data_IF_858586103518
#
_entry.id   IF_858586103518
#
_cell.length_a   1.000
_cell.length_b   1.000
_cell.length_c   1.000
_cell.angle_alpha   90.00
_cell.angle_beta   90.00
_cell.angle_gamma   90.00
#
_symmetry.space_group_name_H-M   'P 1'
#
loop_
_entity.id
_entity.type
_entity.pdbx_description
1 polymer ?
#
# COMPACT_ATOMS: atom_id res chain seq x y z
N UNK A 1 8.03 29.99 -69.45
CA UNK A 1 8.48 31.15 -69.00
C UNK A 1 8.05 31.97 -67.51
N UNK A 2 7.87 32.51 -67.20
CA UNK A 2 7.58 32.90 -65.73
C UNK A 2 7.45 34.50 -66.00
N UNK A 3 6.41 35.08 -65.66
CA UNK A 3 6.00 36.65 -65.93
C UNK A 3 6.20 37.15 -64.31
N UNK A 4 6.65 38.20 -64.26
CA UNK A 4 7.04 38.76 -62.91
C UNK A 4 6.50 40.50 -62.86
N UNK A 5 5.84 40.89 -62.39
CA UNK A 5 5.42 42.16 -62.12
C UNK A 5 5.95 42.68 -60.78
N UNK A 6 7.00 44.36 -61.04
CA UNK A 6 7.76 44.94 -60.10
C UNK A 6 7.48 46.25 -60.25
N UNK A 7 7.01 47.32 -59.79
CA UNK A 7 6.60 48.40 -59.85
C UNK A 7 6.43 49.15 -61.37
N UNK A 8 5.40 48.51 -62.19
CA UNK A 8 5.31 49.42 -63.36
C UNK A 8 5.52 49.20 -64.56
N UNK A 9 6.42 47.77 -64.68
CA UNK A 9 6.83 47.24 -65.91
C UNK A 9 7.43 45.84 -65.71
N UNK A 10 6.69 45.22 -66.94
CA UNK A 10 6.95 43.85 -66.99
C UNK A 10 7.93 43.04 -67.80
N UNK A 11 8.44 41.94 -66.95
CA UNK A 11 10.08 41.66 -67.63
C UNK A 11 10.36 40.56 -67.80
N UNK A 12 10.13 39.67 -69.04
CA UNK A 12 10.07 38.73 -69.63
C UNK A 12 11.35 37.91 -69.46
N UNK A 13 11.83 36.86 -68.75
CA UNK A 13 13.15 35.83 -68.57
C UNK A 13 12.75 34.68 -68.43
N UNK A 14 13.82 34.18 -68.89
CA UNK A 14 14.08 32.58 -69.08
C UNK A 14 13.61 32.11 -67.38
N UNK A 15 13.34 30.85 -67.52
CA UNK A 15 13.14 29.73 -66.27
C UNK A 15 14.52 30.11 -65.54
N UNK A 16 15.46 29.25 -66.16
CA UNK A 16 17.13 29.34 -66.10
C UNK A 16 17.42 30.23 -65.21
N UNK A 17 17.15 31.83 -66.31
CA UNK A 17 18.05 32.99 -65.97
C UNK A 17 17.21 33.98 -64.57
N UNK A 18 16.34 33.41 -63.82
CA UNK A 18 15.20 34.13 -62.99
C UNK A 18 16.00 32.89 -62.04
N UNK A 19 15.72 31.41 -61.73
CA UNK A 19 16.41 30.83 -60.70
C UNK A 19 18.07 31.37 -60.59
N UNK A 20 19.02 31.45 -61.30
CA UNK A 20 20.16 31.96 -61.02
C UNK A 20 19.94 33.39 -60.57
N UNK A 21 19.16 34.43 -60.92
CA UNK A 21 19.07 36.08 -59.95
C UNK A 21 18.79 35.80 -59.06
N UNK A 22 17.74 34.53 -58.29
CA UNK A 22 16.90 34.17 -57.06
C UNK A 22 18.77 33.75 -56.23
N UNK A 23 19.16 33.18 -56.76
CA UNK A 23 20.73 32.54 -55.97
C UNK A 23 21.14 33.45 -55.80
N UNK A 24 21.74 34.54 -56.98
CA UNK A 24 22.44 35.45 -56.99
C UNK A 24 21.99 36.52 -55.69
N UNK A 25 20.50 36.74 -55.57
CA UNK A 25 20.15 37.46 -54.26
C UNK A 25 20.36 36.98 -53.14
N UNK A 26 19.82 35.62 -53.39
CA UNK A 26 20.34 35.26 -52.33
C UNK A 26 21.80 35.27 -51.40
N UNK A 27 22.52 35.10 -52.59
CA UNK A 27 24.02 34.96 -52.17
C UNK A 27 24.54 36.24 -51.74
N UNK A 28 24.00 37.18 -51.99
CA UNK A 28 24.52 38.72 -52.05
C UNK A 28 23.95 38.75 -50.62
N UNK A 29 22.32 38.12 -50.18
CA UNK A 29 21.90 39.05 -49.04
C UNK A 29 22.89 37.80 -47.96
N UNK A 30 23.05 36.35 -48.14
CA UNK A 30 23.95 36.07 -47.11
C UNK A 30 25.33 36.45 -47.10
N UNK A 31 25.89 37.24 -47.90
CA UNK A 31 27.34 37.61 -47.61
C UNK A 31 27.12 39.45 -46.90
N UNK A 32 25.99 40.04 -47.38
CA UNK A 32 25.73 41.18 -46.87
C UNK A 32 25.72 40.85 -45.53
N UNK A 33 24.67 39.96 -44.97
CA UNK A 33 24.36 39.69 -44.06
C UNK A 33 26.04 39.19 -43.07
N UNK A 34 27.13 38.62 -43.42
CA UNK A 34 27.90 37.88 -42.97
C UNK A 34 28.90 38.83 -42.79
N UNK A 35 29.08 39.89 -43.77
CA UNK A 35 29.91 41.08 -44.15
C UNK A 35 29.03 42.24 -42.65
N UNK A 36 28.34 42.29 -42.70
CA UNK A 36 27.01 43.14 -41.75
C UNK A 36 27.62 42.31 -39.99
N UNK A 37 28.07 41.20 -40.27
CA UNK A 37 28.03 40.21 -38.92
C UNK A 37 29.76 40.00 -38.44
N UNK A 38 30.47 40.59 -39.41
CA UNK A 38 31.95 40.68 -39.19
C UNK A 38 32.28 41.90 -38.43
N UNK A 39 31.52 43.11 -39.73
CA UNK A 39 31.74 44.46 -38.93
C UNK A 39 30.85 44.92 -37.33
N UNK A 40 30.05 43.90 -36.84
CA UNK A 40 29.49 43.76 -35.73
C UNK A 40 30.39 42.88 -34.60
N UNK A 41 31.42 41.22 -35.44
CA UNK A 41 32.33 40.78 -34.49
C UNK A 41 33.51 42.00 -33.96
N UNK A 42 34.00 42.54 -35.23
CA UNK A 42 35.00 44.01 -34.83
C UNK A 42 34.66 45.31 -33.90
N UNK A 43 32.96 45.32 -33.89
CA UNK A 43 32.48 46.34 -32.71
C UNK A 43 32.51 46.03 -31.23
N UNK A 44 31.37 44.25 -31.15
CA UNK A 44 31.77 43.83 -29.80
C UNK A 44 32.80 43.42 -29.23
N UNK A 45 33.21 44.07 -27.86
CA UNK A 45 34.00 43.08 -27.75
C UNK A 45 33.49 42.04 -26.25
N UNK A 46 34.14 40.90 -26.73
CA UNK A 46 33.74 39.40 -26.09
C UNK A 46 34.20 39.55 -24.73
N UNK A 47 33.55 39.08 -23.44
CA UNK A 47 33.67 38.90 -22.29
C UNK A 47 33.59 37.66 -22.03
N UNK A 48 34.38 37.01 -20.99
CA UNK A 48 34.29 36.03 -20.33
C UNK A 48 34.37 36.10 -18.76
N UNK A 49 33.37 35.62 -18.29
CA UNK A 49 32.98 35.07 -16.46
C UNK A 49 33.00 34.13 -16.21
N UNK A 50 33.70 34.03 -15.14
CA UNK A 50 33.40 32.25 -14.41
C UNK A 50 32.80 32.94 -13.24
N UNK A 51 31.21 32.01 -13.45
CA UNK A 51 30.61 31.78 -12.25
C UNK A 51 30.32 30.65 -11.38
N UNK A 52 31.19 30.50 -10.05
CA UNK A 52 30.46 29.64 -9.19
C UNK A 52 29.04 29.59 -9.14
N UNK A 53 28.39 28.77 -8.82
CA UNK A 53 27.22 27.67 -8.43
C UNK A 53 27.65 27.32 -6.74
N UNK A 54 26.56 27.31 -6.28
CA UNK A 54 26.72 27.12 -4.98
C UNK A 54 25.86 26.02 -4.65
N UNK A 55 24.59 25.82 -5.33
CA UNK A 55 23.24 25.02 -4.78
C UNK A 55 22.48 24.11 -6.52
N UNK A 56 22.47 25.17 -7.13
CA UNK A 56 22.07 24.39 -8.72
C UNK A 56 23.25 23.70 -9.61
N UNK A 57 23.11 22.59 -10.14
CA UNK A 57 23.73 21.98 -10.66
C UNK A 57 24.03 22.97 -12.11
N UNK A 58 25.56 22.57 -12.84
CA UNK A 58 26.15 23.33 -13.81
C UNK A 58 25.13 22.91 -15.34
N UNK A 59 24.95 21.78 -15.05
CA UNK A 59 24.23 21.01 -16.33
C UNK A 59 22.62 21.20 -16.39
N UNK A 60 21.62 21.61 -15.27
CA UNK A 60 20.41 22.49 -15.17
C UNK A 60 20.18 23.40 -15.39
N UNK A 61 21.42 24.86 -15.19
CA UNK A 61 21.52 25.85 -15.69
C UNK A 61 22.53 26.12 -17.10
N UNK A 62 22.78 25.41 -17.68
CA UNK A 62 22.99 25.35 -19.16
C UNK A 62 22.05 25.20 -19.96
N UNK A 63 21.24 24.06 -19.72
CA UNK A 63 19.89 23.66 -20.29
C UNK A 63 18.55 24.64 -20.17
N UNK A 64 18.96 25.87 -19.00
CA UNK A 64 17.97 26.73 -18.97
C UNK A 64 18.28 28.27 -19.43
N UNK A 65 19.63 28.06 -19.52
CA UNK A 65 20.58 29.39 -20.33
C UNK A 65 20.71 29.22 -21.49
N UNK A 66 20.78 28.49 -22.28
CA UNK A 66 20.70 27.57 -24.02
C UNK A 66 19.13 27.40 -24.40
N UNK A 67 18.52 27.77 -22.99
CA UNK A 67 16.78 27.33 -24.18
C UNK A 67 16.70 25.77 -24.13
N UNK A 68 16.20 24.88 -23.15
CA UNK A 68 15.84 23.70 -23.28
C UNK A 68 15.35 23.64 -25.04
N UNK A 69 15.62 22.05 -25.02
CA UNK A 69 15.62 21.28 -26.01
C UNK A 69 14.12 20.77 -26.25
N UNK A 70 13.31 22.20 -26.18
CA UNK A 70 11.51 21.25 -26.17
C UNK A 70 11.09 20.68 -27.54
N UNK A 71 10.37 19.72 -27.07
CA UNK A 71 9.61 18.53 -28.46
C UNK A 71 8.88 19.63 -29.52
N UNK A 72 9.16 20.85 -29.58
CA UNK A 72 8.82 21.71 -30.89
C UNK A 72 9.34 21.29 -32.21
N UNK A 73 8.44 21.42 -32.99
CA UNK A 73 9.05 21.01 -34.59
C UNK A 73 10.52 21.33 -35.05
N UNK A 74 11.15 20.40 -36.05
CA UNK A 74 12.29 20.52 -36.28
C UNK A 74 12.40 22.10 -37.19
N UNK A 75 13.03 23.26 -36.79
CA UNK A 75 12.93 24.39 -37.24
C UNK A 75 12.99 25.11 -36.56
N UNK A 76 12.15 25.20 -34.94
CA UNK A 76 12.07 26.49 -34.37
C UNK A 76 13.18 25.89 -32.72
N UNK A 77 14.32 26.52 -33.29
CA UNK A 77 15.24 26.50 -32.05
C UNK A 77 14.58 27.70 -31.13
N UNK A 78 14.31 27.81 -30.23
CA UNK A 78 13.69 28.78 -29.48
C UNK A 78 15.62 29.41 -28.92
N UNK A 79 16.06 30.65 -29.45
CA UNK A 79 17.39 31.16 -29.03
C UNK A 79 17.07 31.15 -27.88
N UNK A 80 18.28 30.46 -26.81
CA UNK A 80 18.05 30.92 -25.63
C UNK A 80 19.12 32.21 -25.34
N UNK A 81 19.31 33.01 -24.05
CA UNK A 81 20.06 34.12 -23.35
C UNK A 81 21.04 33.97 -24.50
N UNK A 82 21.71 32.96 -25.18
CA UNK A 82 23.25 33.33 -25.79
C UNK A 82 23.10 33.72 -26.79
N UNK A 83 24.12 34.43 -27.48
CA UNK A 83 24.16 35.05 -28.44
C UNK A 83 24.85 34.19 -29.87
N UNK A 84 24.28 34.55 -30.95
CA UNK A 84 25.08 33.81 -32.24
C UNK A 84 26.54 32.96 -31.85
N UNK A 85 27.05 33.79 -31.21
CA UNK A 85 28.42 33.55 -31.31
C UNK A 85 28.42 33.32 -29.54
N UNK A 86 27.95 33.49 -28.78
CA UNK A 86 27.90 33.10 -27.54
C UNK A 86 28.49 31.80 -27.03
N UNK A 87 29.40 31.15 -25.96
CA UNK A 87 29.17 30.08 -25.87
C UNK A 87 29.21 29.67 -24.42
N UNK A 88 29.15 28.79 -23.51
CA UNK A 88 28.65 28.45 -22.68
C UNK A 88 29.82 26.83 -22.11
N UNK A 89 30.51 26.56 -21.09
CA UNK A 89 30.98 25.83 -20.63
C UNK A 89 31.04 25.54 -19.67
N UNK A 90 30.38 23.96 -19.03
CA UNK A 90 29.52 23.78 -17.67
C UNK A 90 31.12 23.44 -17.26
N UNK A 91 31.84 23.47 -16.11
CA UNK A 91 33.28 23.03 -15.46
C UNK A 91 32.67 22.40 -14.05
N UNK A 92 32.56 20.79 -13.91
CA UNK A 92 31.55 19.93 -13.52
C UNK A 92 32.40 19.59 -12.21
N UNK A 93 34.21 19.77 -11.99
CA UNK A 93 34.03 19.48 -10.95
C UNK A 93 34.77 20.42 -9.72
N UNK A 94 34.33 21.82 -10.05
CA UNK A 94 34.38 22.82 -9.64
C UNK A 94 33.08 23.64 -9.31
N UNK A 95 31.82 22.85 -10.09
CA UNK A 95 30.45 23.40 -9.95
C UNK A 95 30.48 25.02 -10.44
N UNK A 96 30.93 25.50 -11.19
CA UNK A 96 31.43 26.63 -12.38
C UNK A 96 30.95 26.35 -13.65
N UNK A 97 30.61 27.42 -14.63
CA UNK A 97 30.07 27.74 -15.71
C UNK A 97 30.83 29.40 -16.41
N UNK A 98 31.48 28.72 -17.04
CA UNK A 98 32.38 29.59 -18.01
C UNK A 98 31.29 30.63 -18.88
N UNK A 99 30.99 31.67 -18.86
CA UNK A 99 29.94 32.70 -20.15
C UNK A 99 30.97 32.78 -20.84
N UNK A 100 30.95 32.82 -22.43
CA UNK A 100 31.94 34.05 -22.92
C UNK A 100 30.56 34.26 -23.91
N UNK A 101 30.16 35.57 -23.86
CA UNK A 101 29.32 36.30 -24.61
C UNK A 101 29.74 37.74 -24.87
N UNK A 102 29.03 38.85 -25.49
CA UNK A 102 28.91 40.26 -25.34
C UNK A 102 28.63 40.56 -23.75
N UNK A 103 29.07 42.06 -23.42
CA UNK A 103 29.52 42.54 -21.84
C UNK A 103 27.74 42.80 -21.33
N UNK A 104 27.03 43.05 -22.50
CA UNK A 104 25.71 43.22 -22.16
C UNK A 104 24.90 41.74 -21.72
N UNK A 105 25.27 40.48 -22.37
CA UNK A 105 24.05 39.55 -22.29
C UNK A 105 25.21 38.33 -21.18
N UNK A 106 25.75 38.29 -21.20
CA UNK A 106 27.01 38.20 -19.77
C UNK A 106 26.83 38.76 -18.54
N UNK A 107 26.37 40.17 -18.46
CA UNK A 107 25.74 40.69 -17.53
C UNK A 107 24.06 40.58 -16.72
N UNK A 108 23.70 40.02 -17.90
CA UNK A 108 22.04 39.82 -18.02
C UNK A 108 21.90 38.35 -17.14
N UNK A 109 23.38 37.23 -17.88
CA UNK A 109 23.03 36.31 -17.81
C UNK A 109 23.60 35.63 -16.12
N UNK A 110 24.37 36.71 -15.73
CA UNK A 110 24.96 36.60 -14.09
C UNK A 110 23.72 36.88 -13.27
N UNK A 111 23.33 37.60 -13.67
CA UNK A 111 22.40 38.35 -12.73
C UNK A 111 20.97 37.13 -12.99
N UNK A 112 20.23 36.57 -14.41
CA UNK A 112 19.72 35.35 -13.58
C UNK A 112 20.38 33.91 -13.18
N UNK A 113 21.37 33.61 -13.46
CA UNK A 113 21.87 33.07 -12.75
C UNK A 113 21.94 33.38 -11.07
N UNK A 114 22.01 34.39 -10.28
CA UNK A 114 22.24 34.63 -9.01
C UNK A 114 21.14 34.68 -8.54
N UNK A 115 19.73 34.82 -9.43
CA UNK A 115 18.59 34.97 -9.04
C UNK A 115 17.91 33.30 -8.65
N UNK A 116 18.61 32.51 -9.58
CA UNK A 116 18.23 31.13 -9.74
C UNK A 116 19.00 30.06 -8.14
N UNK A 117 20.46 30.21 -8.55
CA UNK A 117 20.82 29.78 -7.51
C UNK A 117 20.64 29.95 -6.02
N UNK A 118 19.43 29.85 -5.83
CA UNK A 118 19.39 30.31 -4.14
C UNK A 118 19.23 28.64 -3.59
N UNK A 119 18.96 28.90 -2.13
CA UNK A 119 18.87 27.58 -1.23
C UNK A 119 17.71 27.01 -1.11
N UNK A 120 17.68 25.79 -1.54
CA UNK A 120 16.54 24.68 -1.59
C UNK A 120 15.57 24.52 -0.92
N UNK A 121 14.49 24.43 -0.24
CA UNK A 121 13.86 24.52 1.04
C UNK A 121 13.87 22.76 1.11
N UNK A 122 13.75 22.57 2.45
CA UNK A 122 14.48 21.34 2.79
C UNK A 122 13.00 20.91 3.38
N UNK A 123 12.31 19.51 2.95
CA UNK A 123 11.49 19.11 3.60
C UNK A 123 11.25 17.91 4.35
N UNK A 124 10.42 17.72 5.84
CA UNK A 124 10.83 16.87 6.81
C UNK A 124 8.93 15.93 5.76
N UNK A 125 8.81 14.81 5.66
CA UNK A 125 7.55 14.05 5.27
C UNK A 125 7.42 13.65 7.05
N UNK A 126 6.51 13.21 7.52
CA UNK A 126 6.12 12.20 8.32
C UNK A 126 5.02 11.32 7.89
N UNK A 127 5.30 10.84 7.76
CA UNK A 127 4.03 9.61 7.16
C UNK A 127 3.24 8.81 8.57
N UNK A 128 2.12 8.50 8.73
CA UNK A 128 1.71 7.77 9.98
C UNK A 128 0.91 6.89 9.16
N UNK A 129 0.73 5.22 9.54
CA UNK A 129 0.28 4.16 8.95
C UNK A 129 -0.47 3.60 10.25
N UNK A 130 -2.00 3.69 10.50
CA UNK A 130 -2.32 2.78 11.80
C UNK A 130 -2.99 2.12 11.58
N UNK A 131 -3.13 0.43 12.11
CA UNK A 131 -3.63 -0.30 12.01
C UNK A 131 -4.25 -0.71 13.08
N UNK A 132 -5.77 -0.99 13.24
CA UNK A 132 -6.06 -1.58 14.22
C UNK A 132 -6.98 -2.64 13.73
N UNK A 133 -7.12 -3.57 14.52
CA UNK A 133 -7.61 -4.67 14.31
C UNK A 133 -8.51 -5.66 15.95
N UNK A 134 -10.19 -6.05 16.02
CA UNK A 134 -10.42 -6.37 16.70
C UNK A 134 -11.04 -7.72 16.66
N UNK A 135 -10.72 -8.63 17.06
CA UNK A 135 -11.04 -9.53 16.86
C UNK A 135 -12.55 -10.10 18.13
N UNK A 136 -13.89 -10.68 17.25
CA UNK A 136 -14.54 -11.20 18.61
C UNK A 136 -15.39 -12.47 18.47
N UNK A 137 -15.00 -13.59 19.11
CA UNK A 137 -15.42 -14.41 18.71
C UNK A 137 -16.60 -14.78 20.00
N UNK A 138 -17.85 -15.27 19.92
CA UNK A 138 -18.76 -15.80 21.20
C UNK A 138 -19.55 -16.91 21.16
N UNK A 139 -19.12 -18.00 21.90
CA UNK A 139 -20.14 -19.58 21.18
C UNK A 139 -20.95 -20.14 22.59
N UNK A 140 -21.64 -20.43 22.35
CA UNK A 140 -22.62 -21.06 23.40
C UNK A 140 -23.17 -22.21 22.55
N UNK A 141 -22.92 -22.91 24.18
CA UNK A 141 -23.39 -24.69 23.75
C UNK A 141 -23.85 -25.47 24.96
N UNK A 142 -24.90 -26.32 24.74
CA UNK A 142 -25.42 -27.05 25.33
C UNK A 142 -25.30 -28.59 25.26
N UNK A 143 -24.73 -29.16 26.64
CA UNK A 143 -24.99 -30.87 26.57
C UNK A 143 -25.79 -31.36 27.30
N UNK A 144 -27.06 -32.00 27.05
CA UNK A 144 -27.84 -32.80 28.02
C UNK A 144 -28.65 -34.34 27.73
N UNK A 145 -28.32 -35.01 29.08
CA UNK A 145 -28.82 -35.98 28.58
C UNK A 145 -29.86 -36.97 29.91
N UNK A 146 -30.82 -37.30 29.22
CA UNK A 146 -31.77 -38.01 30.79
C UNK A 146 -31.69 -39.28 30.32
N UNK A 147 -31.65 -40.36 31.59
CA UNK A 147 -31.91 -41.67 31.65
C UNK A 147 -33.33 -41.88 32.54
N UNK A 148 -34.09 -42.31 31.74
CA UNK A 148 -34.90 -43.40 32.85
C UNK A 148 -35.38 -44.37 32.51
N UNK A 149 -35.23 -46.10 33.67
CA UNK A 149 -35.09 -46.80 33.04
C UNK A 149 -36.76 -46.83 34.09
N UNK A 150 -37.80 -47.50 33.44
CA UNK A 150 -38.82 -47.98 34.19
C UNK A 150 -39.25 -49.43 33.39
N UNK A 151 -39.33 -50.41 34.17
CA UNK A 151 -40.15 -51.54 33.75
C UNK A 151 -41.70 -51.44 33.66
N UNK A 152 -42.12 -51.15 32.89
CA UNK A 152 -43.47 -51.14 32.35
C UNK A 152 -44.22 -52.27 32.09
N UNK A 153 -45.11 -52.48 33.73
CA UNK A 153 -45.73 -54.09 33.77
C UNK A 153 -46.94 -53.91 32.50
N UNK A 154 -47.56 -52.73 32.08
CA UNK A 154 -48.40 -52.80 30.80
C UNK A 154 -47.32 -53.33 29.26
N UNK A 155 -46.58 -52.96 29.85
CA UNK A 155 -45.67 -53.52 27.95
C UNK A 155 -45.13 -54.73 28.89
N UNK A 156 -45.36 -55.62 29.65
CA UNK A 156 -44.59 -57.39 29.79
C UNK A 156 -43.90 -57.03 30.33
N UNK A 157 -43.21 -56.16 31.20
CA UNK A 157 -41.93 -55.47 32.28
C UNK A 157 -40.72 -55.34 31.34
N UNK A 158 -41.08 -54.74 30.18
CA UNK A 158 -39.99 -54.27 29.13
C UNK A 158 -39.47 -52.79 29.97
N UNK A 159 -38.31 -52.81 29.63
CA UNK A 159 -37.33 -51.49 30.24
C UNK A 159 -37.83 -50.53 29.41
N UNK A 160 -38.17 -49.65 29.24
CA UNK A 160 -38.25 -48.28 28.76
C UNK A 160 -37.19 -47.21 28.79
N UNK A 161 -36.11 -46.70 28.11
CA UNK A 161 -35.16 -46.09 28.27
C UNK A 161 -35.29 -44.99 27.40
N UNK A 162 -35.32 -43.69 28.23
CA UNK A 162 -34.74 -42.25 27.44
C UNK A 162 -33.30 -42.48 27.34
N UNK A 163 -32.46 -41.80 26.24
CA UNK A 163 -31.03 -41.64 26.37
C UNK A 163 -30.68 -41.05 24.77
N UNK A 164 -29.84 -40.94 25.13
CA UNK A 164 -28.91 -40.30 23.08
C UNK A 164 -28.89 -41.69 22.61
N UNK A 165 -28.37 -41.46 21.10
CA UNK A 165 -27.97 -43.11 19.98
C UNK A 165 -26.85 -43.68 20.81
N UNK A 166 -27.49 -44.70 20.63
CA UNK A 166 -26.28 -46.01 21.35
C UNK A 166 -25.77 -46.89 20.48
N UNK A 167 -25.15 -47.80 20.60
CA UNK A 167 -24.73 -48.94 19.89
C UNK A 167 -24.85 -49.89 20.77
N UNK A 168 -25.32 -50.87 20.93
CA UNK A 168 -24.98 -52.75 21.74
C UNK A 168 -23.75 -53.30 21.28
N UNK A 169 -22.64 -52.92 21.78
CA UNK A 169 -21.82 -53.97 21.71
C UNK A 169 -21.72 -54.87 22.63
N UNK A 170 -21.78 -56.32 21.88
CA UNK A 170 -22.11 -57.46 21.94
C UNK A 170 -20.96 -58.01 23.02
N UNK A 171 -21.02 -57.94 24.76
CA UNK A 171 -20.40 -58.93 25.52
C UNK A 171 -19.69 -60.18 24.76
N UNK A 172 -18.86 -60.32 24.63
CA UNK A 172 -18.57 -61.93 24.98
C UNK A 172 -18.99 -62.72 26.06
N UNK A 173 -19.30 -64.21 25.30
CA UNK A 173 -19.95 -64.96 26.47
C UNK A 173 -20.13 -64.92 28.11
N UNK A 174 -20.45 -64.55 28.69
CA UNK A 174 -20.45 -63.94 30.52
C UNK A 174 -20.25 -62.77 30.58
N UNK A 175 -19.97 -61.67 29.90
CA UNK A 175 -20.28 -60.52 30.30
C UNK A 175 -20.95 -59.52 30.32
N UNK A 176 -20.71 -58.61 31.16
CA UNK A 176 -22.29 -57.09 30.62
C UNK A 176 -21.72 -56.36 29.66
N UNK A 177 -23.31 -56.72 28.62
CA UNK A 177 -22.89 -55.72 27.43
C UNK A 177 -22.31 -54.33 27.74
N UNK A 178 -21.33 -53.66 27.17
CA UNK A 178 -21.13 -52.36 27.22
C UNK A 178 -21.81 -51.48 26.22
N UNK A 179 -22.45 -50.35 26.58
CA UNK A 179 -23.57 -49.49 26.18
C UNK A 179 -21.81 -48.24 25.66
N UNK A 180 -22.38 -48.44 24.10
CA UNK A 180 -21.02 -47.60 23.33
C UNK A 180 -21.74 -46.71 22.94
N UNK A 181 -21.11 -45.10 22.71
CA UNK A 181 -21.81 -43.88 22.20
C UNK A 181 -21.39 -44.73 20.54
N UNK A 182 -22.36 -44.22 20.15
CA UNK A 182 -22.66 -44.29 18.23
C UNK A 182 -21.26 -43.31 18.02
N UNK A 183 -21.75 -42.35 18.59
CA UNK A 183 -20.86 -40.89 18.44
C UNK A 183 -19.30 -40.94 18.98
N UNK A 184 -18.72 -41.55 19.36
CA UNK A 184 -17.48 -41.77 20.26
C UNK A 184 -17.42 -40.74 21.16
N UNK A 185 -18.59 -39.55 21.92
CA UNK A 185 -18.51 -38.32 22.29
C UNK A 185 -18.98 -39.17 23.77
N UNK A 186 -17.79 -38.80 24.73
CA UNK A 186 -17.94 -38.70 26.45
C UNK A 186 -19.26 -38.25 26.72
N UNK A 187 -19.99 -39.23 27.35
CA UNK A 187 -21.27 -39.54 27.85
C UNK A 187 -21.05 -39.02 29.92
N UNK A 188 -22.39 -38.89 30.23
CA UNK A 188 -22.51 -38.68 31.46
C UNK A 188 -22.30 -40.27 32.44
N UNK A 189 -21.85 -40.05 33.58
CA UNK A 189 -21.93 -41.30 34.29
C UNK A 189 -22.77 -41.56 35.21
N UNK A 190 -23.47 -43.10 34.76
CA UNK A 190 -24.44 -43.46 35.79
C UNK A 190 -24.55 -44.76 35.90
N UNK A 191 -24.35 -45.20 37.15
CA UNK A 191 -24.07 -46.24 37.61
C UNK A 191 -22.94 -47.63 36.88
N UNK A 192 -21.89 -46.53 37.08
CA UNK A 192 -20.61 -47.22 36.01
C UNK A 192 -20.55 -47.29 34.58
N UNK A 193 -21.39 -47.06 34.18
CA UNK A 193 -21.49 -46.62 33.00
C UNK A 193 -21.41 -45.63 32.21
N UNK A 194 -20.85 -45.23 30.87
CA UNK A 194 -21.44 -43.74 30.03
C UNK A 194 -22.31 -43.93 29.37
N UNK A 195 -22.78 -43.09 29.37
CA UNK A 195 -23.94 -42.87 28.63
C UNK A 195 -24.17 -41.81 28.13
N UNK A 196 -24.09 -41.44 26.52
CA UNK A 196 -24.57 -40.49 25.28
C UNK A 196 -25.54 -39.50 26.10
N UNK A 197 -24.96 -38.69 25.70
CA UNK A 197 -25.73 -37.71 25.83
C UNK A 197 -26.66 -37.32 24.57
N UNK A 198 -28.04 -36.85 25.04
CA UNK A 198 -29.41 -36.49 24.24
C UNK A 198 -29.37 -35.46 23.25
N UNK A 199 -28.68 -34.25 23.84
CA UNK A 199 -28.32 -33.29 23.12
C UNK A 199 -26.29 -32.72 23.03
N UNK A 200 -25.67 -33.07 22.43
CA UNK A 200 -24.61 -32.95 22.66
C UNK A 200 -23.77 -31.72 21.58
N UNK A 201 -23.96 -30.86 22.07
CA UNK A 201 -23.82 -29.57 21.33
C UNK A 201 -22.59 -28.47 22.02
N UNK A 202 -21.49 -28.56 22.66
CA UNK A 202 -20.74 -27.93 23.32
C UNK A 202 -20.45 -26.75 22.33
N UNK A 203 -19.97 -25.62 23.19
CA UNK A 203 -18.80 -24.59 22.81
C UNK A 203 -17.51 -25.47 22.82
N UNK A 204 -16.73 -24.83 21.78
CA UNK A 204 -15.22 -24.97 21.94
C UNK A 204 -14.60 -24.48 23.14
N UNK A 205 -14.74 -25.22 24.29
CA UNK A 205 -14.29 -24.56 25.64
C UNK A 205 -12.66 -25.45 25.76
N UNK A 206 -12.02 -24.94 26.57
CA UNK A 206 -10.96 -25.79 27.70
C UNK A 206 -10.00 -25.03 28.46
N UNK A 207 -8.83 -25.40 29.02
CA UNK A 207 -7.99 -24.85 29.61
C UNK A 207 -8.03 -23.62 29.44
N UNK A 208 -8.25 -22.35 29.86
CA UNK A 208 -7.90 -20.82 29.82
C UNK A 208 -8.71 -20.24 28.50
N UNK A 209 -10.24 -21.22 27.56
CA UNK A 209 -10.64 -20.66 27.35
C UNK A 209 -11.76 -20.95 27.27
N UNK A 210 -12.79 -20.41 27.52
CA UNK A 210 -14.47 -20.21 28.19
C UNK A 210 -14.47 -20.93 29.32
N UNK A 211 -16.09 -21.77 29.65
CA UNK A 211 -16.31 -22.73 30.97
C UNK A 211 -17.36 -23.11 30.59
N UNK A 212 -17.28 -24.36 31.48
CA UNK A 212 -18.33 -25.28 31.57
C UNK A 212 -19.68 -24.87 32.65
N UNK A 213 -20.44 -24.90 33.12
CA UNK A 213 -21.59 -25.52 34.41
C UNK A 213 -22.35 -26.20 33.84
N UNK A 214 -22.40 -27.67 34.77
CA UNK A 214 -23.17 -28.54 34.99
C UNK A 214 -23.84 -29.00 35.93
N UNK A 215 -25.20 -29.14 35.77
CA UNK A 215 -25.98 -29.55 36.68
C UNK A 215 -26.45 -31.12 36.35
N UNK A 216 -26.61 -32.02 37.79
CA UNK A 216 -26.62 -33.52 37.56
C UNK A 216 -27.91 -33.87 38.82
N UNK A 217 -28.86 -34.38 38.21
CA UNK A 217 -29.88 -34.81 39.23
C UNK A 217 -30.44 -36.06 38.99
N UNK A 218 -29.93 -37.13 39.96
CA UNK A 218 -30.37 -38.03 40.32
C UNK A 218 -31.64 -38.55 41.41
N UNK A 219 -32.28 -39.64 40.64
CA UNK A 219 -33.02 -40.44 42.24
C UNK A 219 -32.47 -41.38 42.93
N UNK A 220 -32.78 -41.85 44.34
CA UNK A 220 -32.19 -42.15 44.91
C UNK A 220 -32.11 -43.92 44.69
N UNK A 221 -32.93 -44.33 44.16
CA UNK A 221 -33.10 -45.81 43.02
C UNK A 221 -32.29 -45.72 41.73
N UNK A 222 -31.59 -44.75 41.22
CA UNK A 222 -31.28 -44.61 40.14
C UNK A 222 -31.76 -44.67 38.64
N UNK A 223 -33.68 -44.72 39.11
CA UNK A 223 -34.58 -44.41 37.84
C UNK A 223 -35.02 -43.28 37.42
N UNK A 224 -34.49 -42.19 37.68
CA UNK A 224 -34.02 -41.26 36.65
C UNK A 224 -32.89 -40.43 36.83
N UNK A 225 -32.23 -40.09 36.03
CA UNK A 225 -30.77 -39.12 36.40
C UNK A 225 -31.40 -37.96 34.73
N UNK A 226 -30.98 -37.02 35.33
CA UNK A 226 -30.47 -36.26 34.65
C UNK A 226 -29.14 -34.93 34.76
N UNK A 227 -28.33 -35.44 33.38
CA UNK A 227 -27.23 -34.32 32.93
C UNK A 227 -27.24 -32.61 32.50
N UNK A 228 -27.20 -32.10 32.68
CA UNK A 228 -26.95 -30.38 31.79
C UNK A 228 -25.59 -29.59 32.20
N UNK A 229 -25.03 -29.71 31.27
CA UNK A 229 -24.09 -28.96 31.00
C UNK A 229 -24.13 -28.00 29.66
N UNK A 230 -24.02 -26.88 30.27
CA UNK A 230 -23.77 -25.31 29.63
C UNK A 230 -22.62 -25.38 29.22
N UNK A 231 -21.97 -24.52 28.05
CA UNK A 231 -20.53 -24.55 27.65
C UNK A 231 -20.91 -23.45 26.93
N UNK A 232 -20.09 -22.20 27.42
CA UNK A 232 -19.62 -20.92 26.84
C UNK A 232 -17.94 -19.97 26.90
N UNK A 233 -17.92 -19.64 25.67
CA UNK A 233 -16.98 -18.88 25.36
C UNK A 233 -16.97 -17.49 24.82
N UNK A 234 -15.98 -16.66 24.86
CA UNK A 234 -16.45 -15.86 24.83
C UNK A 234 -15.01 -15.17 24.57
N UNK A 235 -14.36 -14.80 23.59
CA UNK A 235 -12.72 -14.29 23.30
C UNK A 235 -12.64 -12.56 22.48
N UNK A 236 -11.93 -12.00 23.29
CA UNK A 236 -12.14 -11.00 22.45
C UNK A 236 -10.38 -10.16 22.88
N UNK A 237 -9.84 -10.51 21.14
CA UNK A 237 -8.41 -9.79 20.76
C UNK A 237 -8.68 -8.15 20.57
N UNK A 238 -7.89 -7.66 21.06
CA UNK A 238 -7.34 -5.83 19.99
C UNK A 238 -6.20 -6.10 20.03
N UNK A 239 -5.46 -5.39 18.80
CA UNK A 239 -4.01 -4.92 18.30
C UNK A 239 -4.07 -3.69 17.96
N UNK A 240 -3.16 -2.86 18.20
CA UNK A 240 -2.94 -2.11 17.05
C UNK A 240 -1.25 -1.71 16.81
N UNK A 241 -1.51 -1.45 15.44
CA UNK A 241 0.01 -1.18 14.72
C UNK A 241 -0.16 0.13 14.70
N UNK A 242 1.22 1.15 14.98
CA UNK A 242 1.36 2.50 14.52
C UNK A 242 2.85 2.36 13.52
N UNK A 243 3.08 2.75 12.52
CA UNK A 243 4.77 2.88 12.32
C UNK A 243 4.15 4.33 11.56
N UNK A 244 5.56 4.69 11.72
CA UNK A 244 5.52 6.35 11.64
C UNK A 244 7.12 6.19 10.58
N UNK A 245 6.83 5.63 9.36
CA UNK A 245 8.81 6.62 8.35
C UNK A 245 8.29 7.84 8.26
N UNK A 246 9.97 8.22 8.26
CA UNK A 246 10.23 9.52 8.07
C UNK A 246 11.03 9.72 7.41
N UNK A 247 11.28 10.74 6.59
CA UNK A 247 12.08 11.42 5.63
C UNK A 247 12.47 12.77 5.17
N UNK A 248 13.45 13.14 5.00
CA UNK A 248 14.00 14.76 4.84
C UNK A 248 14.60 14.62 3.22
N UNK A 249 13.90 15.60 2.31
CA UNK A 249 14.41 15.42 1.12
C UNK A 249 14.50 17.01 0.50
N UNK A 250 15.17 17.71 -0.34
CA UNK A 250 15.14 18.80 -1.05
C UNK A 250 13.81 18.90 -1.70
N UNK A 251 13.66 20.28 -1.97
CA UNK A 251 12.57 20.77 -3.01
C UNK A 251 12.48 19.86 -4.01
N UNK A 252 11.96 19.30 -5.11
CA UNK A 252 11.35 18.48 -5.93
C UNK A 252 12.49 17.59 -6.16
N UNK A 253 12.81 16.80 -5.30
CA UNK A 253 13.47 15.48 -5.29
C UNK A 253 13.24 14.04 -4.70
N UNK A 254 12.93 13.60 -5.16
CA UNK A 254 12.38 12.29 -4.89
C UNK A 254 13.04 11.18 -3.68
N UNK A 255 12.06 11.22 -2.70
CA UNK A 255 13.26 10.45 -1.57
C UNK A 255 12.64 8.97 -1.24
N UNK A 256 13.34 8.39 -0.56
CA UNK A 256 12.59 6.33 -0.27
C UNK A 256 12.84 6.16 0.99
N UNK A 257 12.57 5.55 1.60
CA UNK A 257 13.34 5.47 3.21
C UNK A 257 12.38 3.56 3.28
N UNK A 258 12.86 2.75 3.19
CA UNK A 258 12.47 1.33 3.50
C UNK A 258 13.11 0.72 4.59
N UNK A 259 12.18 -0.31 5.55
CA UNK A 259 12.70 -1.07 5.80
C UNK A 259 11.31 -2.63 6.21
N UNK A 260 12.50 -3.50 5.60
CA UNK A 260 11.78 -5.12 5.36
C UNK A 260 12.76 -6.25 5.33
N UNK A 261 11.92 -6.87 4.60
CA UNK A 261 12.92 -8.32 4.07
C UNK A 261 12.60 -8.56 2.78
N UNK A 262 13.53 -9.22 2.45
CA UNK A 262 13.82 -10.02 0.59
C UNK A 262 12.94 -11.42 0.74
N UNK A 263 11.91 -12.03 0.08
CA UNK A 263 11.89 -13.33 0.47
C UNK A 263 12.79 -13.96 -0.87
N UNK A 264 13.65 -15.09 -1.01
CA UNK A 264 13.81 -15.69 -2.02
C UNK A 264 12.99 -16.85 -2.83
N UNK A 265 12.37 -16.90 -4.20
CA UNK A 265 11.59 -17.62 -4.33
C UNK A 265 12.31 -18.31 -5.59
N UNK A 266 12.04 -19.31 -6.24
CA UNK A 266 12.55 -20.19 -7.18
C UNK A 266 11.87 -19.85 -8.31
N UNK A 267 12.43 -19.71 -9.33
CA UNK A 267 11.61 -19.35 -11.01
C UNK A 267 11.90 -20.56 -11.93
N UNK A 268 11.52 -21.59 -12.38
CA UNK A 268 11.57 -22.65 -13.19
C UNK A 268 11.63 -21.95 -14.79
N UNK A 269 13.17 -21.39 -15.51
CA UNK A 269 13.58 -21.91 -16.79
C UNK A 269 13.29 -22.12 -17.72
N UNK A 270 13.48 -22.41 -19.08
CA UNK A 270 14.24 -23.32 -19.70
C UNK A 270 15.60 -23.66 -20.10
N UNK A 271 16.72 -22.25 -18.99
CA UNK A 271 17.71 -22.57 -18.90
C UNK A 271 17.94 -22.48 -17.46
N UNK A 272 16.96 -23.19 -16.55
CA UNK A 272 17.40 -23.66 -15.30
C UNK A 272 16.67 -22.86 -14.18
N UNK A 273 16.69 -23.38 -12.91
CA UNK A 273 16.43 -22.98 -11.91
C UNK A 273 17.04 -21.19 -11.56
N UNK A 274 16.40 -20.33 -11.48
CA UNK A 274 16.82 -19.02 -11.13
C UNK A 274 15.81 -18.88 -9.32
N UNK A 275 16.87 -18.00 -8.71
CA UNK A 275 16.10 -17.42 -7.57
C UNK A 275 16.35 -16.22 -7.74
N UNK A 276 14.56 -15.46 -7.75
CA UNK A 276 14.23 -14.27 -7.50
C UNK A 276 13.70 -14.07 -6.28
N UNK A 277 13.72 -12.54 -5.71
CA UNK A 277 13.52 -11.69 -4.60
C UNK A 277 12.20 -11.19 -4.55
N UNK A 278 11.31 -11.05 -3.73
CA UNK A 278 10.21 -10.61 -3.57
C UNK A 278 10.19 -10.08 -2.29
N UNK A 279 10.43 -8.57 -2.19
CA UNK A 279 10.45 -7.34 -1.27
C UNK A 279 9.14 -7.22 -0.40
N UNK A 280 8.98 -7.54 0.63
CA UNK A 280 8.09 -7.39 1.94
C UNK A 280 8.52 -6.27 2.96
N UNK A 281 8.35 -5.33 2.26
CA UNK A 281 8.76 -3.67 2.77
C UNK A 281 7.73 -3.08 3.45
N UNK A 282 7.53 -2.13 4.64
CA UNK A 282 7.02 -1.26 4.87
C UNK A 282 8.18 0.21 4.41
N UNK A 283 7.59 1.01 3.56
CA UNK A 283 8.42 2.33 2.89
C UNK A 283 7.74 3.40 2.36
N UNK A 284 8.04 4.64 2.46
CA UNK A 284 7.59 5.65 2.16
C UNK A 284 8.33 5.90 0.77
N UNK A 285 8.25 6.39 -0.32
CA UNK A 285 8.31 7.24 -1.59
C UNK A 285 7.66 8.68 -1.95
N UNK A 286 8.36 9.38 -1.54
CA UNK A 286 7.50 10.61 -1.64
C UNK A 286 8.23 11.62 -2.39
N UNK A 287 7.50 12.93 -3.27
CA UNK A 287 8.50 13.53 -4.03
C UNK A 287 7.75 14.85 -3.72
N UNK A 288 8.51 15.54 -3.07
CA UNK A 288 7.79 17.21 -2.29
C UNK A 288 8.29 18.34 -3.56
N UNK A 289 7.12 19.58 -3.72
CA UNK A 289 6.70 20.71 -4.11
C UNK A 289 6.64 21.68 -3.61
N UNK A 290 7.51 22.83 -3.32
CA UNK A 290 6.88 23.90 -2.06
C UNK A 290 5.86 24.74 -3.75
N UNK A 291 4.97 24.95 -3.17
CA UNK A 291 4.18 25.86 -4.40
C UNK A 291 4.77 27.56 -3.74
N UNK A 292 4.11 28.56 -4.44
CA UNK A 292 4.74 30.01 -3.85
C UNK A 292 3.12 30.48 -2.81
N UNK A 293 2.10 29.32 -2.67
CA UNK A 293 1.07 30.00 -1.89
C UNK A 293 1.40 29.06 -0.05
N UNK A 294 2.78 28.35 -0.62
CA UNK A 294 2.88 27.75 0.47
C UNK A 294 2.69 26.56 0.80
N UNK A 295 1.91 26.01 -0.15
CA UNK A 295 1.62 24.32 0.13
C UNK A 295 2.49 23.95 0.00
N UNK A 296 2.28 22.19 -0.33
CA UNK A 296 3.55 21.39 -0.58
C UNK A 296 2.79 20.40 -1.32
N UNK A 297 2.79 20.39 -2.43
CA UNK A 297 2.35 19.71 -3.47
C UNK A 297 3.42 17.64 -3.24
N UNK A 298 2.29 16.64 -3.08
CA UNK A 298 3.11 15.57 -2.18
C UNK A 298 2.93 14.63 -3.01
N UNK A 299 3.62 13.91 -4.17
CA UNK A 299 3.72 12.87 -4.58
C UNK A 299 3.72 12.00 -3.77
N UNK A 300 3.33 10.69 -3.65
CA UNK A 300 3.14 9.94 -2.37
C UNK A 300 3.19 8.44 -2.56
N UNK A 301 4.03 7.45 -2.56
CA UNK A 301 3.68 5.93 -2.44
C UNK A 301 4.27 5.54 -1.10
N UNK A 302 3.06 4.99 -0.34
CA UNK A 302 2.97 4.58 1.02
C UNK A 302 2.76 2.94 0.67
N UNK A 303 3.54 2.21 1.51
CA UNK A 303 3.75 0.57 1.60
C UNK A 303 4.11 0.41 2.91
N UNK A 304 3.39 -0.54 2.95
CA UNK A 304 3.11 -1.34 4.21
C UNK A 304 2.94 -2.97 3.88
N UNK A 305 3.84 -4.13 3.02
CA UNK A 305 4.13 -5.11 2.67
C UNK A 305 4.58 -6.04 3.94
N UNK A 306 4.02 -6.76 3.70
CA UNK A 306 4.27 -8.12 5.04
C UNK A 306 4.36 -9.35 4.80
N UNK A 307 5.24 -10.18 5.11
CA UNK A 307 5.42 -11.35 4.54
C UNK A 307 4.15 -12.62 5.40
N UNK A 308 3.56 -13.22 4.87
CA UNK A 308 2.63 -14.13 5.51
C UNK A 308 3.19 -15.59 5.15
N UNK A 309 3.82 -15.86 6.99
CA UNK A 309 4.54 -17.04 7.10
C UNK A 309 3.32 -18.42 7.14
N UNK A 310 1.36 -17.45 7.36
CA UNK A 310 0.43 -19.00 7.57
C UNK A 310 0.55 -19.22 6.14
N UNK A 311 0.04 -18.53 5.12
CA UNK A 311 -0.43 -19.24 4.02
C UNK A 311 0.88 -19.27 3.17
N UNK A 312 1.14 -20.02 2.98
CA UNK A 312 2.96 -20.53 1.73
C UNK A 312 1.97 -21.53 0.21
N UNK A 313 2.59 -20.94 -0.64
CA UNK A 313 2.54 -21.60 -1.62
C UNK A 313 4.03 -22.48 -2.09
N UNK A 314 3.79 -23.45 -2.15
CA UNK A 314 5.33 -24.38 -2.33
C UNK A 314 6.07 -24.03 -1.09
N UNK A 315 5.88 -23.97 -0.29
CA UNK A 315 7.10 -23.31 0.99
C UNK A 315 7.26 -22.02 0.77
N UNK A 316 6.83 -21.03 0.02
CA UNK A 316 6.87 -19.28 -0.10
C UNK A 316 6.22 -19.13 0.41
N UNK A 317 6.41 -17.84 1.64
CA UNK A 317 5.04 -16.96 2.11
C UNK A 317 4.70 -16.23 0.97
N UNK A 318 3.00 -15.91 1.26
CA UNK A 318 2.71 -14.84 0.66
C UNK A 318 2.79 -13.76 1.37
N UNK A 319 2.67 -12.62 0.13
CA UNK A 319 3.35 -11.20 0.92
C UNK A 319 1.62 -10.46 0.94
N UNK A 320 1.01 -10.10 1.93
CA UNK A 320 0.13 -8.83 2.02
C UNK A 320 0.68 -7.70 1.90
N UNK A 321 0.24 -6.60 0.94
CA UNK A 321 0.14 -5.48 0.72
C UNK A 321 -0.98 -4.53 1.09
N UNK A 322 -0.43 -3.97 1.63
CA UNK A 322 -1.01 -2.64 1.69
C UNK A 322 -0.19 -1.15 1.68
N UNK A 323 -0.64 -0.49 -0.02
CA UNK A 323 -0.37 0.80 0.11
C UNK A 323 -1.56 1.45 -0.91
N UNK A 324 -0.55 2.89 -0.74
CA UNK A 324 -1.66 4.13 -1.20
C UNK A 324 -0.88 4.93 -2.27
N UNK A 325 -0.90 5.12 -3.08
CA UNK A 325 -0.44 6.25 -3.88
C UNK A 325 -1.27 7.25 -4.17
N UNK A 326 -0.94 8.19 -4.09
CA UNK A 326 -1.23 9.88 -4.72
C UNK A 326 -0.54 10.95 -4.81
N UNK A 327 -1.39 11.84 -5.32
CA UNK A 327 -0.98 13.40 -4.87
C UNK A 327 -1.62 13.96 -4.47
N UNK A 328 -1.52 15.13 -3.54
CA UNK A 328 -2.19 15.94 -2.98
C UNK A 328 -1.49 17.27 -2.37
N UNK A 329 -2.02 18.16 -1.92
CA UNK A 329 -1.38 19.23 -1.44
C UNK A 329 -1.86 19.56 0.02
N UNK A 330 -0.90 20.04 0.54
CA UNK A 330 -1.12 20.05 2.40
C UNK A 330 -0.37 21.29 2.68
N UNK A 331 -0.59 21.90 3.56
CA UNK A 331 0.06 23.00 3.97
C UNK A 331 0.92 22.41 5.35
N UNK A 332 1.99 23.63 5.13
CA UNK A 332 3.26 23.22 6.31
C UNK A 332 2.76 22.70 7.68
N UNK A 333 3.08 21.76 8.39
CA UNK A 333 2.68 21.43 9.63
C UNK A 333 1.39 20.75 9.25
N UNK A 334 0.68 20.93 8.58
CA UNK A 334 -0.52 20.21 8.59
C UNK A 334 -0.83 18.95 8.70
N UNK A 335 -1.74 17.89 9.12
CA UNK A 335 -1.58 16.46 8.81
C UNK A 335 -2.68 16.22 8.17
N UNK A 336 -2.65 15.72 6.13
CA UNK A 336 -4.17 15.07 5.71
C UNK A 336 -3.80 13.61 5.95
N UNK A 337 -5.09 13.36 5.71
CA UNK A 337 -5.22 11.51 5.61
C UNK A 337 -5.69 11.38 4.29
N UNK A 338 -4.70 10.30 3.78
CA UNK A 338 -4.16 9.93 2.15
C UNK A 338 -5.34 8.82 1.97
N UNK A 339 -5.58 8.09 3.00
CA UNK A 339 -6.79 6.53 2.91
C UNK A 339 -6.42 6.22 4.11
N UNK A 340 -7.96 5.33 3.68
CA UNK A 340 -8.15 4.38 4.71
C UNK A 340 -8.87 2.83 3.99
N UNK A 341 -8.75 2.10 4.47
CA UNK A 341 -9.62 1.02 4.39
C UNK A 341 -10.07 0.06 5.70
N UNK A 342 -11.33 0.28 5.85
CA UNK A 342 -12.45 -0.58 6.84
C UNK A 342 -12.69 -1.69 6.25
N UNK A 343 -12.88 -3.08 7.26
CA UNK A 343 -13.02 -4.50 7.22
C UNK A 343 -13.68 -4.54 7.97
N UNK A 344 -14.85 -5.63 7.57
CA UNK A 344 -15.27 -5.92 8.72
C UNK A 344 -16.33 -7.53 8.62
N UNK A 345 -15.37 -8.44 8.88
CA UNK A 345 -16.63 -9.82 8.59
C UNK A 345 -17.16 -10.48 9.71
N UNK A 346 -18.91 -10.69 9.72
CA UNK A 346 -19.75 -10.79 10.59
C UNK A 346 -20.11 -12.84 9.94
N UNK A 347 -19.60 -13.48 11.00
CA UNK A 347 -20.36 -14.74 11.32
C UNK A 347 -21.42 -15.09 11.87
N UNK A 348 -22.49 -15.73 11.30
CA UNK A 348 -23.43 -16.06 12.42
C UNK A 348 -23.35 -17.42 12.33
N UNK A 349 -23.50 -18.65 13.19
CA UNK A 349 -23.73 -20.06 12.96
C UNK A 349 -24.33 -20.49 14.26
N UNK A 350 -25.77 -21.41 13.86
CA UNK A 350 -26.07 -22.25 14.20
C UNK A 350 -26.56 -23.46 14.52
N UNK A 351 -26.19 -24.53 15.04
CA UNK A 351 -26.25 -25.67 14.76
C UNK A 351 -27.12 -26.06 15.90
N UNK A 352 -28.22 -26.93 15.35
CA UNK A 352 -29.36 -27.35 16.44
C UNK A 352 -29.99 -28.80 15.71
N UNK A 353 -30.90 -29.23 16.98
CA UNK A 353 -31.66 -29.98 16.22
C UNK A 353 -33.52 -29.70 15.68
N UNK A 354 -33.33 -30.49 14.13
CA UNK A 354 -34.34 -29.57 13.65
C UNK A 354 -36.05 -29.77 14.53
N UNK A 355 -36.83 -28.90 14.23
CA UNK A 355 -37.81 -28.17 15.34
C UNK A 355 -37.55 -27.72 16.53
N UNK A 356 -37.15 -28.70 17.20
CA UNK A 356 -36.69 -28.56 18.80
C UNK A 356 -36.05 -27.54 19.00
N UNK A 357 -35.07 -26.78 18.08
CA UNK A 357 -34.04 -25.45 18.76
C UNK A 357 -34.92 -24.11 18.26
N UNK A 358 -36.57 -24.34 18.03
CA UNK A 358 -37.32 -23.11 17.47
C UNK A 358 -37.87 -23.38 18.62
N UNK A 359 -38.18 -24.09 19.22
CA UNK A 359 -39.08 -23.74 20.78
C UNK A 359 -38.81 -22.60 21.86
N UNK A 360 -39.68 -21.09 21.62
CA UNK A 360 -39.27 -20.21 22.57
C UNK A 360 -38.80 -20.55 24.14
N UNK A 361 -38.46 -19.74 24.74
CA UNK A 361 -37.22 -19.95 25.69
C UNK A 361 -36.83 -21.79 25.64
N UNK A 362 -37.35 -22.73 25.63
CA UNK A 362 -36.24 -24.24 25.57
C UNK A 362 -35.76 -24.19 24.34
N UNK A 363 -35.84 -23.81 23.35
CA UNK A 363 -34.42 -23.59 21.83
C UNK A 363 -33.61 -23.95 22.24
N UNK A 364 -32.84 -23.23 23.41
CA UNK A 364 -31.03 -23.15 23.89
C UNK A 364 -31.06 -24.22 24.32
N UNK A 365 -31.75 -25.33 24.51
CA UNK A 365 -31.34 -26.46 25.29
C UNK A 365 -31.15 -27.54 24.14
N UNK A 366 -31.14 -27.07 23.30
CA UNK A 366 -31.17 -27.85 21.43
C UNK A 366 -30.60 -27.25 20.42
N UNK A 367 -29.70 -25.88 20.94
CA UNK A 367 -28.75 -25.73 20.33
C UNK A 367 -27.60 -25.28 20.38
N UNK A 368 -26.06 -25.22 19.76
CA UNK A 368 -25.23 -24.27 19.50
C UNK A 368 -25.07 -23.03 19.01
N UNK A 369 -24.91 -22.29 19.18
CA UNK A 369 -25.02 -20.32 18.56
C UNK A 369 -22.96 -20.57 18.90
N UNK A 370 -22.65 -19.94 17.23
CA UNK A 370 -21.11 -19.17 17.69
C UNK A 370 -21.83 -17.97 16.50
N UNK A 371 -21.44 -16.90 17.15
CA UNK A 371 -20.70 -15.48 16.24
C UNK A 371 -19.79 -15.12 16.35
N UNK A 372 -19.19 -14.38 15.24
CA UNK A 372 -18.10 -14.10 14.72
C UNK A 372 -18.26 -13.02 15.08
N UNK A 373 -16.92 -11.32 14.57
CA UNK A 373 -16.78 -10.49 14.32
C UNK A 373 -15.60 -9.48 14.26
N UNK A 374 -14.73 -10.19 13.01
CA UNK A 374 -13.65 -9.49 12.90
C UNK A 374 -13.86 -8.05 12.43
N UNK A 375 -12.71 -6.96 12.67
CA UNK A 375 -12.47 -5.77 12.42
C UNK A 375 -11.49 -5.25 11.71
N UNK A 376 -11.16 -4.92 11.29
CA UNK A 376 -9.52 -4.12 10.25
C UNK A 376 -9.71 -3.21 9.67
N UNK A 377 -9.37 -2.31 10.68
CA UNK A 377 -8.90 -0.58 10.34
C UNK A 377 -7.58 -0.17 9.88
N UNK A 378 -7.68 0.79 8.76
CA UNK A 378 -5.94 0.40 8.18
C UNK A 378 -6.39 2.38 7.53
N UNK A 379 -5.38 3.21 8.03
CA UNK A 379 -5.49 5.09 7.96
C UNK A 379 -4.01 4.92 7.70
N UNK A 380 -3.80 5.84 6.99
CA UNK A 380 -2.56 6.69 6.31
C UNK A 380 -2.99 8.06 6.26
N UNK A 381 -1.74 8.86 7.36
CA UNK A 381 -1.67 9.86 7.21
C UNK A 381 -0.13 10.16 7.06
N UNK A 382 -0.40 11.71 6.90
CA UNK A 382 0.63 11.81 5.74
C UNK A 382 1.37 13.70 6.81
N UNK A 383 2.14 14.71 7.04
CA UNK A 383 2.21 15.56 7.57
C UNK A 383 3.71 15.84 6.58
N UNK A 384 3.41 17.20 5.94
CA UNK A 384 5.06 17.89 5.57
C UNK A 384 5.21 18.52 6.16
N UNK A 385 6.48 19.30 6.91
CA UNK A 385 7.13 20.29 6.91
C UNK A 385 8.77 20.83 6.69
N UNK A 386 8.57 22.06 6.48
CA UNK A 386 9.75 22.84 5.74
C UNK A 386 10.71 23.17 7.02
N UNK A 387 11.80 22.69 6.78
CA UNK A 387 13.06 23.07 7.51
C UNK A 387 13.65 24.53 7.24
N UNK A 388 13.33 25.00 7.73
CA UNK A 388 14.04 26.66 7.79
C UNK A 388 15.32 27.06 8.56
N UNK A 389 15.81 25.84 9.65
CA UNK A 389 16.92 26.17 10.08
C UNK A 389 18.27 25.22 10.55
N UNK A 390 18.27 24.64 9.41
CA UNK A 390 19.47 23.09 9.20
C UNK A 390 20.89 24.05 9.68
N UNK A 391 21.29 25.38 9.63
CA UNK A 391 22.53 26.42 9.51
C UNK A 391 22.36 27.52 9.41
N UNK A 392 22.06 27.83 11.41
CA UNK A 392 21.96 28.92 12.03
C UNK A 392 23.58 28.88 12.52
N UNK A 393 24.05 28.81 11.96
CA UNK A 393 26.09 29.72 12.18
C UNK A 393 25.60 29.87 13.76
N UNK A 394 26.14 28.91 14.37
CA UNK A 394 26.73 29.86 15.94
C UNK A 394 27.97 30.41 15.31
N UNK A 395 27.87 31.99 15.63
CA UNK A 395 28.95 32.54 15.13
C UNK A 395 29.51 32.88 16.21
#
# INVERSE_FOLDING_TARGET
MRKIEADNVIRVVTVKEFEDEIKRKIGERESFRKDRLERQKMGEEFVTETVYLSYVSPADMDKMLKGGEGTGAPGSQKKGFVSEFGTITQVSWNNALIIKDTRENVANMVRIVREHDTKPNQIQIDCKIVQATTNFSRELGIQWGARSDQTSSLLGNKEVMISGGRSFSSATEGGTGTLVSTTNLLGFRSGGYIIPYNVNLPAAVGAGSGGTLGFYIGSATDAFQLDVQLSALEDEGRGRILSNPKVITSDNKKAIIQQGKSIPYKTYSQSGTQTQFAEAVLGLEVTPSVTKDGFIKLEILAKKDQADFVNTSEGVPTIDKKQASTLLYVKDGETAVIGGIYEREEGSSENGIPGLKNIPLLGWLFKKQTKLDDRTELLIFITPRIIKNVYKNEG
#
